data_IF_850063515542
#
_entry.id   IF_850063515542
#
_cell.length_a   1.000
_cell.length_b   1.000
_cell.length_c   1.000
_cell.angle_alpha   90.00
_cell.angle_beta   90.00
_cell.angle_gamma   90.00
#
_symmetry.space_group_name_H-M   'P 1'
#
loop_
_entity.id
_entity.type
_entity.pdbx_description
1 polymer ?
#
# COMPACT_ATOMS: atom_id res chain seq x y z
N UNK A 1 -19.16 -5.52 1.46
CA UNK A 1 -18.84 -4.32 1.45
C UNK A 1 -17.43 -3.62 0.11
N UNK A 2 -17.60 -3.21 -0.35
CA UNK A 2 -16.66 -3.09 -1.51
C UNK A 2 -15.22 -1.95 -0.96
N UNK A 3 -13.77 -2.81 -1.39
CA UNK A 3 -12.85 -2.03 -0.87
C UNK A 3 -12.15 -1.26 -1.90
N UNK A 4 -12.30 0.30 -1.47
CA UNK A 4 -11.14 0.85 -2.51
C UNK A 4 -9.84 1.27 -1.68
N UNK A 5 -8.59 1.02 -3.08
CA UNK A 5 -7.86 1.86 -2.17
C UNK A 5 -7.28 3.03 -2.71
N UNK A 6 -7.09 4.22 -2.35
CA UNK A 6 -6.80 5.40 -3.14
C UNK A 6 -5.53 6.03 -2.89
N UNK A 7 -4.63 6.28 -4.03
CA UNK A 7 -3.25 6.81 -3.59
C UNK A 7 -3.43 7.89 -4.19
N UNK A 8 -2.57 8.78 -3.35
CA UNK A 8 -2.94 10.17 -3.80
C UNK A 8 -0.93 11.01 -3.76
N UNK A 9 -0.51 11.14 -4.74
CA UNK A 9 0.77 10.99 -5.13
C UNK A 9 1.66 12.91 -6.14
N UNK A 10 1.94 13.33 -5.74
CA UNK A 10 1.93 14.84 -5.88
C UNK A 10 3.66 14.52 -6.54
N UNK A 11 3.68 15.15 -8.27
CA UNK A 11 4.97 15.12 -9.20
C UNK A 11 5.77 15.88 -8.84
N UNK A 12 6.90 16.02 -9.13
CA UNK A 12 7.88 17.24 -9.07
C UNK A 12 7.26 18.37 -9.36
N UNK A 13 6.30 18.85 -10.18
CA UNK A 13 5.70 19.64 -11.02
C UNK A 13 4.90 19.99 -9.84
N UNK A 14 4.42 19.46 -8.61
CA UNK A 14 3.47 19.86 -8.00
C UNK A 14 2.01 19.48 -8.52
N UNK A 15 1.64 19.04 -8.99
CA UNK A 15 0.69 18.16 -9.71
C UNK A 15 0.17 17.15 -8.78
N UNK A 16 -0.76 17.56 -8.10
CA UNK A 16 -1.58 15.85 -7.43
C UNK A 16 -2.49 14.98 -8.39
N UNK A 17 -1.80 14.05 -8.39
CA UNK A 17 -3.22 13.04 -9.21
C UNK A 17 -3.46 12.00 -7.52
N UNK A 18 -4.76 11.68 -8.13
CA UNK A 18 -5.53 11.17 -6.96
C UNK A 18 -6.22 10.05 -7.91
N UNK A 19 -5.82 8.61 -7.74
CA UNK A 19 -6.08 7.16 -8.16
C UNK A 19 -6.80 6.41 -7.15
N UNK A 20 -8.52 6.19 -7.78
CA UNK A 20 -8.99 5.37 -6.84
C UNK A 20 -9.00 3.42 -7.52
N UNK A 21 -8.49 2.41 -6.99
CA UNK A 21 -8.29 0.99 -7.17
C UNK A 21 -9.43 0.51 -6.48
N UNK A 22 -10.15 -0.34 -6.90
CA UNK A 22 -11.24 -1.32 -6.60
C UNK A 22 -10.31 -2.70 -6.10
N UNK A 23 -10.53 -2.63 -4.73
CA UNK A 23 -10.33 -4.45 -3.98
C UNK A 23 -10.85 -5.19 -4.68
N UNK A 24 -10.55 -6.53 -5.18
CA UNK A 24 -11.15 -7.69 -5.19
C UNK A 24 -11.62 -8.60 -3.61
N UNK A 25 -12.27 -9.86 -3.73
CA UNK A 25 -13.18 -9.59 -2.83
C UNK A 25 -11.79 -10.51 -1.74
N UNK A 26 -10.86 -10.97 -2.26
CA UNK A 26 -10.01 -11.86 -1.54
C UNK A 26 -8.06 -11.23 -1.72
N UNK A 27 -8.33 -9.76 -2.17
CA UNK A 27 -7.18 -9.00 -1.68
C UNK A 27 -7.18 -7.72 -0.73
N UNK A 28 -6.51 -7.89 -0.06
CA UNK A 28 -6.33 -6.77 0.94
C UNK A 28 -4.92 -5.78 0.58
N UNK A 29 -5.09 -4.42 0.43
CA UNK A 29 -3.86 -3.61 0.70
C UNK A 29 -3.25 -3.03 2.08
N UNK A 30 -2.19 -3.25 2.03
CA UNK A 30 -1.24 -3.08 3.24
C UNK A 30 0.08 -2.15 2.86
N UNK A 31 -0.27 -0.42 2.94
CA UNK A 31 0.84 0.23 3.09
C UNK A 31 2.31 -0.07 4.16
N UNK A 32 3.18 -0.22 3.80
CA UNK A 32 4.50 -0.28 4.51
C UNK A 32 5.70 0.89 3.77
N UNK A 33 6.26 2.02 4.79
CA UNK A 33 7.17 2.28 4.39
C UNK A 33 8.40 1.82 4.33
N UNK A 34 9.07 1.57 2.97
CA UNK A 34 10.18 1.17 2.93
C UNK A 34 10.86 1.82 1.78
N UNK A 35 12.41 1.54 1.59
CA UNK A 35 13.16 1.85 0.39
C UNK A 35 13.10 1.05 -0.49
N UNK A 36 12.54 -0.20 -0.61
CA UNK A 36 12.68 -1.06 -1.83
C UNK A 36 11.61 -1.98 -1.38
N UNK A 37 11.28 -2.53 -2.80
CA UNK A 37 10.13 -3.73 -2.48
C UNK A 37 10.47 -4.92 -2.14
N UNK A 38 12.01 -5.21 -1.96
CA UNK A 38 12.45 -6.27 -0.81
C UNK A 38 11.95 -6.21 0.53
N UNK A 39 12.65 -4.75 1.07
CA UNK A 39 12.89 -4.49 2.29
C UNK A 39 10.73 -4.03 2.75
N UNK A 40 10.10 -3.93 2.19
CA UNK A 40 8.61 -3.77 1.77
C UNK A 40 7.97 -5.01 2.01
N UNK A 41 8.37 -6.39 1.76
CA UNK A 41 8.08 -7.33 1.88
C UNK A 41 9.13 -7.91 3.41
N UNK A 42 10.15 -7.48 3.10
CA UNK A 42 10.41 -8.23 4.98
C UNK A 42 9.89 -7.51 5.87
N UNK A 43 9.57 -5.82 6.28
CA UNK A 43 8.71 -5.57 7.38
C UNK A 43 7.50 -5.93 7.36
N UNK A 44 6.59 -6.89 6.52
CA UNK A 44 5.62 -6.90 6.08
C UNK A 44 5.08 -8.58 7.02
N UNK A 45 6.14 -9.00 6.09
CA UNK A 45 6.58 -10.47 7.34
C UNK A 45 6.91 -10.70 8.57
N UNK A 46 7.54 -9.00 9.07
CA UNK A 46 8.12 -9.28 10.32
C UNK A 46 7.15 -8.76 11.08
N UNK A 47 6.37 -7.61 10.83
CA UNK A 47 4.77 -7.69 11.16
C UNK A 47 3.77 -8.73 11.54
N UNK A 48 4.19 -9.45 10.64
CA UNK A 48 2.76 -10.92 10.85
C UNK A 48 3.44 -11.99 11.81
N UNK A 49 4.89 -11.89 11.76
CA UNK A 49 5.31 -13.41 12.75
C UNK A 49 5.27 -12.49 14.53
N UNK A 50 5.62 -11.29 14.42
CA UNK A 50 5.42 -10.45 16.10
C UNK A 50 3.90 -10.43 16.66
N UNK A 51 2.61 -10.63 15.87
CA UNK A 51 1.26 -11.14 15.70
C UNK A 51 0.42 -11.94 16.18
N UNK A 52 1.52 -12.96 16.61
CA UNK A 52 1.36 -14.18 16.67
C UNK A 52 2.18 -15.08 18.05
#
# INVERSE_FOLDING_TARGET
>A
MNQYLITTFTDSTGQTFTEATKARENQTFTVVEADSKEKALSKYEEVEDESN
#
